data_IF_249589091245
#
_entry.id   IF_249589091245
#
_cell.length_a   1.000
_cell.length_b   1.000
_cell.length_c   1.000
_cell.angle_alpha   90.00
_cell.angle_beta   90.00
_cell.angle_gamma   90.00
#
_symmetry.space_group_name_H-M   'P 1'
#
loop_
_entity.id
_entity.type
_entity.pdbx_description
1 polymer ?
#
# COMPACT_ATOMS: atom_id res chain seq x y z
N UNK A 1 -31.38 17.32 17.94
CA UNK A 1 -30.53 16.69 17.14
C UNK A 1 -29.91 16.98 16.04
N UNK A 2 -28.65 16.99 16.14
CA UNK A 2 -28.03 17.06 15.10
C UNK A 2 -27.61 15.97 14.36
N UNK A 3 -28.07 16.45 12.94
CA UNK A 3 -28.16 14.99 12.16
C UNK A 3 -26.68 14.41 11.50
N UNK A 4 -26.56 13.60 12.00
CA UNK A 4 -25.03 12.60 11.70
C UNK A 4 -25.11 12.56 9.88
N UNK A 5 -24.02 12.91 9.32
CA UNK A 5 -23.83 12.89 7.88
C UNK A 5 -23.88 11.43 7.47
N UNK A 6 -24.25 10.90 6.85
CA UNK A 6 -24.96 9.90 6.77
C UNK A 6 -23.83 9.92 4.98
N UNK A 7 -22.95 9.60 5.22
CA UNK A 7 -21.86 9.10 3.53
C UNK A 7 -22.40 8.06 2.61
N UNK A 8 -21.89 7.74 1.60
CA UNK A 8 -22.03 6.68 0.55
C UNK A 8 -21.11 5.46 0.95
N UNK A 9 -22.08 4.50 1.39
CA UNK A 9 -20.95 3.05 1.53
C UNK A 9 -20.83 2.54 0.05
N UNK A 10 -20.87 3.51 -0.94
CA UNK A 10 -20.42 2.40 -2.42
C UNK A 10 -19.67 3.16 -3.30
N UNK A 11 -18.53 2.34 -4.06
CA UNK A 11 -17.69 3.36 -4.88
C UNK A 11 -18.12 2.64 -6.33
N UNK A 12 -17.96 3.76 -6.89
CA UNK A 12 -18.30 3.48 -8.46
C UNK A 12 -17.01 3.70 -8.97
N UNK A 13 -16.39 2.79 -10.27
CA UNK A 13 -15.72 2.43 -10.53
C UNK A 13 -15.78 2.24 -12.00
N UNK A 14 -15.03 3.19 -13.21
CA UNK A 14 -15.29 3.61 -14.70
C UNK A 14 -14.52 3.45 -15.24
N UNK A 15 -14.58 2.23 -16.12
CA UNK A 15 -13.70 1.97 -17.06
C UNK A 15 -13.65 2.94 -18.16
N UNK A 16 -12.05 3.53 -18.16
CA UNK A 16 -11.12 4.50 -18.76
C UNK A 16 -10.52 4.15 -19.91
N UNK A 17 -10.05 4.84 -21.05
CA UNK A 17 -8.97 4.24 -21.70
C UNK A 17 -7.47 4.28 -21.27
N UNK A 18 -7.45 4.21 -20.22
CA UNK A 18 -5.93 3.72 -19.58
C UNK A 18 -5.59 2.95 -20.11
N UNK A 19 -4.69 2.45 -20.83
CA UNK A 19 -4.49 0.64 -21.25
C UNK A 19 -3.00 0.79 -20.97
N UNK A 20 -2.34 1.51 -19.80
CA UNK A 20 -0.92 1.66 -20.01
C UNK A 20 -1.05 1.76 -18.34
N UNK A 21 -1.60 0.78 -17.20
CA UNK A 21 -0.61 0.49 -16.13
C UNK A 21 -0.43 -0.97 -16.11
N UNK A 22 0.83 -1.04 -15.54
CA UNK A 22 1.20 -2.58 -15.60
C UNK A 22 0.98 -3.38 -14.90
N UNK A 23 0.32 -2.87 -13.45
CA UNK A 23 -0.62 -3.79 -12.54
C UNK A 23 -2.22 -4.05 -13.03
N UNK A 24 -2.45 -3.67 -14.33
CA UNK A 24 -3.73 -4.41 -14.71
C UNK A 24 -3.88 -6.09 -15.32
N UNK A 25 -2.18 -5.90 -15.60
CA UNK A 25 -2.15 -7.77 -15.93
C UNK A 25 -2.60 -8.53 -15.55
N UNK A 26 -3.41 -8.84 -14.00
CA UNK A 26 -3.61 -9.68 -13.58
C UNK A 26 -4.65 -8.67 -12.16
N UNK A 27 -5.97 -8.67 -12.47
CA UNK A 27 -6.79 -8.18 -11.47
C UNK A 27 -6.89 -9.45 -10.26
N UNK A 28 -7.00 -8.59 -8.50
CA UNK A 28 -7.61 -10.10 -7.58
C UNK A 28 -8.70 -10.85 -7.96
N UNK A 29 -8.84 -11.73 -7.66
CA UNK A 29 -9.64 -13.21 -7.76
C UNK A 29 -11.34 -12.22 -7.15
N UNK A 30 -12.20 -11.99 -7.99
CA UNK A 30 -13.61 -11.50 -7.85
C UNK A 30 -13.66 -10.47 -8.60
N UNK A 31 -12.49 -9.86 -8.74
CA UNK A 31 -12.23 -8.66 -10.20
C UNK A 31 -12.05 -8.62 -11.36
N UNK A 32 -12.29 -9.70 -12.35
CA UNK A 32 -12.10 -10.52 -13.45
C UNK A 32 -13.15 -10.61 -14.53
N UNK A 33 -13.87 -9.88 -14.27
CA UNK A 33 -15.01 -9.67 -14.74
C UNK A 33 -16.02 -7.98 -14.96
N UNK A 34 -15.07 -7.11 -14.67
CA UNK A 34 -15.56 -5.92 -14.45
C UNK A 34 -16.05 -4.94 -15.75
N UNK A 35 -17.57 -4.83 -15.72
CA UNK A 35 -18.06 -4.34 -16.58
C UNK A 35 -17.98 -2.71 -16.42
N UNK A 36 -18.27 -2.07 -17.83
CA UNK A 36 -18.53 -0.29 -18.05
C UNK A 36 -18.48 0.36 -16.93
N UNK A 37 -19.51 0.47 -15.62
CA UNK A 37 -19.74 0.95 -14.37
C UNK A 37 -19.69 -0.07 -13.56
N UNK A 38 -18.61 -0.23 -12.08
CA UNK A 38 -19.05 -1.37 -11.16
C UNK A 38 -18.79 -0.32 -9.75
N UNK A 39 -20.09 -0.80 -8.89
CA UNK A 39 -20.44 -0.43 -7.87
C UNK A 39 -20.02 -1.48 -6.69
N UNK A 40 -19.76 -0.94 -6.00
CA UNK A 40 -18.74 -1.43 -4.82
C UNK A 40 -19.68 -1.07 -3.61
N UNK A 41 -20.21 -1.81 -2.37
CA UNK A 41 -20.34 -1.88 -0.80
C UNK A 41 -19.07 -2.40 -0.48
N UNK A 42 -18.47 -2.05 0.72
CA UNK A 42 -17.05 -2.80 1.72
C UNK A 42 -17.88 -2.53 2.90
N UNK A 43 -17.77 -3.77 3.88
CA UNK A 43 -18.02 -3.73 4.75
C UNK A 43 -16.82 -4.42 5.62
N UNK A 44 -16.38 -3.52 6.55
CA UNK A 44 -15.23 -3.85 6.88
C UNK A 44 -15.55 -5.07 8.58
N UNK A 45 -14.26 -5.59 9.22
CA UNK A 45 -13.98 -6.75 10.17
C UNK A 45 -15.36 -5.98 11.03
N UNK A 46 -15.57 -4.92 11.55
CA UNK A 46 -16.43 -4.19 12.62
C UNK A 46 -17.70 -4.26 11.81
N UNK A 47 -18.51 -4.48 10.64
CA UNK A 47 -19.80 -4.23 10.21
C UNK A 47 -20.03 -5.91 9.29
N UNK A 48 -20.98 -5.76 9.44
CA UNK A 48 -21.80 -7.08 8.90
C UNK A 48 -22.48 -6.84 7.48
N UNK A 49 -22.22 -7.38 6.67
CA UNK A 49 -22.84 -7.24 5.33
C UNK A 49 -24.08 -7.84 5.42
N UNK A 50 -25.16 -6.51 5.32
CA UNK A 50 -26.70 -6.88 5.71
C UNK A 50 -27.57 -7.34 4.45
N UNK A 51 -28.96 -7.47 4.75
CA UNK A 51 -29.85 -7.12 3.54
C UNK A 51 -30.08 -5.89 3.21
N UNK A 52 -29.95 -4.60 3.91
CA UNK A 52 -30.20 -3.57 3.91
C UNK A 52 -28.91 -3.05 3.42
N UNK A 53 -27.94 -3.25 3.53
CA UNK A 53 -26.45 -2.90 2.58
C UNK A 53 -26.49 -3.87 1.60
N UNK A 54 -27.09 -4.71 0.85
CA UNK A 54 -27.63 -5.02 -0.30
C UNK A 54 -28.69 -4.35 -0.49
N UNK A 55 -29.64 -4.26 -0.30
CA UNK A 55 -30.41 -2.73 -0.64
C UNK A 55 -30.40 -1.70 -1.37
N UNK A 56 -29.08 -1.29 -0.19
CA UNK A 56 -28.36 0.33 -0.56
C UNK A 56 -27.80 0.24 -1.75
N UNK A 57 -26.84 -0.60 -2.10
CA UNK A 57 -26.09 -0.94 -3.08
C UNK A 57 -27.16 -1.04 -4.33
N UNK A 58 -27.82 -1.54 -4.25
CA UNK A 58 -29.33 -2.06 -5.48
C UNK A 58 -29.93 -0.36 -5.79
N UNK A 59 -30.24 0.39 -4.78
CA UNK A 59 -30.87 1.66 -4.83
C UNK A 59 -29.46 2.58 -5.54
N UNK A 60 -28.59 2.66 -5.00
CA UNK A 60 -27.56 3.12 -5.80
C UNK A 60 -26.99 3.02 -7.36
N UNK A 61 -27.14 1.83 -7.05
CA UNK A 61 -27.08 1.15 -8.69
C UNK A 61 -28.23 1.87 -9.68
N UNK A 62 -29.70 1.87 -9.01
CA UNK A 62 -30.57 2.33 -9.82
C UNK A 62 -30.95 4.15 -10.17
N UNK A 63 -30.24 4.40 -8.49
CA UNK A 63 -30.18 5.70 -9.02
C UNK A 63 -29.05 6.01 -9.87
N UNK A 64 -28.12 6.04 -9.74
CA UNK A 64 -26.46 6.08 -10.59
C UNK A 64 -27.10 5.30 -12.53
N UNK A 65 -27.55 4.40 -12.53
CA UNK A 65 -27.96 4.45 -13.97
C UNK A 65 -29.24 5.15 -14.41
N UNK A 66 -29.81 5.56 -13.65
CA UNK A 66 -31.11 7.27 -13.87
C UNK A 66 -30.15 8.24 -14.54
N UNK A 67 -28.98 8.72 -14.05
CA UNK A 67 -28.26 9.98 -14.08
C UNK A 67 -27.57 9.48 -14.96
N UNK A 68 -27.18 8.53 -15.28
CA UNK A 68 -26.58 8.17 -16.55
C UNK A 68 -27.12 8.11 -17.97
N UNK A 69 -28.57 8.71 -18.48
CA UNK A 69 -29.71 8.64 -18.76
C UNK A 69 -29.48 9.83 -19.86
N UNK A 70 -29.33 9.51 -20.68
CA UNK A 70 -28.76 10.59 -22.14
C UNK A 70 -30.29 10.47 -22.99
N UNK A 71 -30.94 11.67 -23.34
CA UNK A 71 -32.36 11.46 -24.26
C UNK A 71 -33.05 10.35 -23.80
N UNK A 72 -33.36 10.76 -22.36
CA UNK A 72 -34.64 9.57 -22.12
C UNK A 72 -33.85 7.91 -21.90
N UNK A 73 -33.32 7.62 -22.86
CA UNK A 73 -32.50 6.12 -23.02
C UNK A 73 -31.39 6.00 -21.45
N UNK A 74 -31.89 4.73 -20.75
CA UNK A 74 -31.05 4.08 -20.46
C UNK A 74 -29.78 3.63 -20.35
N UNK A 75 -28.82 3.54 -20.04
CA UNK A 75 -28.04 2.36 -20.04
C UNK A 75 -28.05 0.87 -19.92
N UNK A 76 -28.05 -0.20 -20.83
CA UNK A 76 -28.39 -1.53 -20.15
C UNK A 76 -28.20 -2.14 -19.18
N UNK A 77 -28.85 -2.96 -18.20
CA UNK A 77 -28.20 -3.59 -17.01
C UNK A 77 -26.94 -4.42 -17.39
N UNK A 78 -26.83 -5.10 -18.58
CA UNK A 78 -25.54 -5.22 -18.56
C UNK A 78 -24.00 -4.87 -18.54
N UNK A 79 -24.25 -3.50 -18.83
CA UNK A 79 -23.36 -2.22 -18.60
C UNK A 79 -22.58 -1.61 -16.73
N UNK A 80 -23.48 -2.50 -16.09
CA UNK A 80 -23.07 -2.26 -14.67
C UNK A 80 -23.19 -3.60 -14.11
N UNK A 81 -22.12 -3.67 -13.26
CA UNK A 81 -21.17 -5.12 -12.62
C UNK A 81 -21.55 -4.84 -10.78
N UNK A 82 -22.17 -5.33 -9.92
CA UNK A 82 -22.40 -5.21 -8.30
C UNK A 82 -21.51 -6.01 -7.71
N UNK A 83 -20.61 -5.38 -7.21
CA UNK A 83 -19.78 -6.40 -5.84
C UNK A 83 -20.22 -5.88 -4.76
N UNK A 84 -20.67 -6.65 -4.03
CA UNK A 84 -20.17 -6.66 -2.03
C UNK A 84 -18.97 -6.91 -2.19
N UNK A 85 -17.65 -6.04 -0.64
CA UNK A 85 -16.63 -6.78 -0.46
C UNK A 85 -17.40 -7.21 0.98
N UNK A 86 -17.37 -8.30 1.83
CA UNK A 86 -17.30 -8.07 3.39
C UNK A 86 -15.83 -9.02 3.89
N UNK A 87 -15.68 -8.92 5.42
CA UNK A 87 -14.34 -9.22 5.86
C UNK A 87 -14.87 -10.70 6.40
N UNK A 88 -16.29 -11.01 6.54
CA UNK A 88 -17.08 -11.94 7.41
C UNK A 88 -18.14 -12.70 6.19
N UNK A 89 -18.08 -14.12 6.57
CA UNK A 89 -18.92 -14.62 5.93
C UNK A 89 -20.45 -14.15 5.98
N UNK A 90 -21.46 -13.56 5.18
CA UNK A 90 -22.17 -13.37 6.10
C UNK A 90 -23.21 -13.92 5.82
N UNK A 91 -23.63 -14.52 7.12
CA UNK A 91 -24.11 -15.99 8.24
C UNK A 91 -26.22 -15.78 7.20
N UNK A 92 -26.34 -14.72 7.74
CA UNK A 92 -27.61 -14.22 7.20
C UNK A 92 -28.18 -14.06 6.14
N UNK A 93 -27.29 -13.82 5.32
CA UNK A 93 -27.49 -13.96 3.59
C UNK A 93 -26.95 -15.30 2.64
N UNK A 94 -27.09 -16.04 3.51
CA UNK A 94 -26.75 -17.46 2.94
C UNK A 94 -27.22 -18.38 1.71
N UNK A 95 -28.68 -17.76 2.38
CA UNK A 95 -29.63 -18.67 1.37
C UNK A 95 -30.33 -17.73 -0.06
N UNK A 96 -28.94 -16.99 -0.25
CA UNK A 96 -29.06 -16.24 -1.35
C UNK A 96 -27.71 -16.34 -2.09
N UNK A 97 -26.85 -16.91 -1.35
CA UNK A 97 -25.29 -17.25 -1.82
C UNK A 97 -25.89 -18.38 -2.74
N UNK A 98 -24.74 -18.26 -3.82
CA UNK A 98 -24.40 -19.47 -4.60
C UNK A 98 -22.95 -19.77 -5.04
N UNK A 99 -22.86 -20.97 -4.35
CA UNK A 99 -20.88 -21.02 -4.82
C UNK A 99 -20.38 -21.57 -6.17
N UNK A 100 -19.43 -21.18 -6.90
CA UNK A 100 -18.74 -21.54 -7.81
C UNK A 100 -17.52 -22.08 -7.26
N UNK A 101 -17.57 -23.18 -6.49
CA UNK A 101 -16.36 -23.61 -5.80
C UNK A 101 -15.01 -23.13 -5.47
N UNK A 102 -14.91 -21.60 -5.92
CA UNK A 102 -13.74 -21.18 -5.06
C UNK A 102 -14.17 -20.32 -3.96
N UNK A 103 -13.03 -20.76 -3.07
CA UNK A 103 -13.13 -20.51 -1.67
C UNK A 103 -13.11 -18.59 -1.69
N UNK A 104 -14.40 -18.30 -0.75
CA UNK A 104 -14.58 -17.03 -0.57
C UNK A 104 -14.92 -15.87 -1.89
N UNK A 105 -15.25 -16.38 -2.79
CA UNK A 105 -16.22 -16.12 -3.95
C UNK A 105 -17.37 -17.02 -4.10
N UNK A 106 -18.42 -15.40 -3.84
CA UNK A 106 -20.19 -16.36 -4.04
C UNK A 106 -20.57 -15.40 -5.05
N UNK A 107 -21.99 -15.85 -5.78
CA UNK A 107 -22.73 -15.15 -5.81
C UNK A 107 -24.01 -14.67 -5.22
N UNK A 108 -24.20 -13.31 -5.13
CA UNK A 108 -25.66 -13.26 -4.52
C UNK A 108 -26.54 -13.02 -5.15
N UNK A 109 -27.61 -13.69 -4.98
CA UNK A 109 -29.08 -13.40 -5.90
C UNK A 109 -29.82 -12.86 -5.09
N UNK A 110 -30.54 -11.60 -5.37
CA UNK A 110 -31.47 -10.64 -4.74
C UNK A 110 -32.23 -10.23 -5.55
N UNK A 111 -33.54 -11.15 -5.79
CA UNK A 111 -34.85 -10.59 -7.07
C UNK A 111 -33.92 -11.12 -8.38
N UNK A 112 -34.07 -10.11 -8.98
CA UNK A 112 -33.28 -10.63 -10.61
C UNK A 112 -31.92 -9.74 -10.31
N UNK A 113 -31.11 -9.65 -9.55
CA UNK A 113 -30.33 -8.73 -9.74
C UNK A 113 -28.70 -10.12 -8.76
N UNK A 114 -28.08 -9.76 -9.79
CA UNK A 114 -26.74 -11.01 -9.11
C UNK A 114 -25.25 -10.02 -8.58
N UNK A 115 -24.92 -10.24 -7.50
CA UNK A 115 -24.11 -9.51 -6.62
C UNK A 115 -22.60 -10.47 -6.81
N UNK A 116 -21.45 -10.05 -7.44
CA UNK A 116 -20.51 -11.09 -6.93
C UNK A 116 -19.87 -10.20 -5.76
N UNK A 117 -20.14 -11.21 -4.36
CA UNK A 117 -20.03 -11.31 -3.09
C UNK A 117 -18.21 -11.65 -3.04
N UNK A 118 -17.33 -10.99 -2.08
CA UNK A 118 -16.14 -10.92 -2.14
C UNK A 118 -15.85 -11.38 -0.34
N UNK A 119 -15.49 -12.61 -0.15
CA UNK A 119 -15.20 -12.55 1.55
C UNK A 119 -13.86 -12.64 1.64
N UNK A 120 -13.70 -11.73 2.24
CA UNK A 120 -11.70 -11.61 2.86
C UNK A 120 -11.19 -12.46 3.21
N UNK A 121 -12.11 -12.59 4.59
CA UNK A 121 -11.29 -14.11 5.31
C UNK A 121 -11.49 -15.28 4.73
N UNK A 122 -12.18 -15.98 3.71
CA UNK A 122 -11.69 -17.11 2.69
C UNK A 122 -11.05 -17.15 1.53
N UNK A 123 -11.03 -15.78 1.05
CA UNK A 123 -10.15 -15.82 -0.51
C UNK A 123 -8.95 -16.28 0.11
N UNK A 124 -8.44 -17.50 -1.24
CA UNK A 124 -7.07 -17.75 -1.29
C UNK A 124 -5.74 -16.84 -0.77
N UNK A 125 -4.70 -17.26 -0.30
CA UNK A 125 -3.76 -16.68 -0.33
C UNK A 125 -2.69 -16.68 -1.35
N UNK A 126 -3.00 -16.56 -2.41
CA UNK A 126 -2.10 -16.49 -3.49
C UNK A 126 -1.98 -15.11 -4.35
N UNK A 127 -0.72 -14.85 -4.78
CA UNK A 127 -0.19 -13.20 -4.87
C UNK A 127 -0.94 -12.54 -5.68
N UNK A 128 -1.80 -12.91 -5.92
CA UNK A 128 -2.74 -12.02 -7.30
C UNK A 128 -3.96 -11.73 -6.37
N UNK A 129 -4.23 -12.16 -5.49
CA UNK A 129 -4.95 -11.93 -3.64
C UNK A 129 -4.35 -10.90 -3.15
N UNK A 130 -3.48 -10.17 -3.00
CA UNK A 130 -2.59 -9.63 -1.85
C UNK A 130 -3.21 -8.22 -1.81
N UNK A 131 -3.86 -7.57 -2.94
CA UNK A 131 -5.01 -6.47 -2.59
C UNK A 131 -5.93 -6.64 -1.68
N UNK A 132 -6.31 -7.84 -1.52
CA UNK A 132 -7.38 -8.38 -0.79
C UNK A 132 -6.66 -8.45 0.73
N UNK A 133 -5.76 -9.33 0.77
CA UNK A 133 -5.46 -9.06 2.07
C UNK A 133 -4.46 -8.12 2.64
N UNK A 134 -4.47 -7.07 2.06
CA UNK A 134 -4.16 -5.55 2.51
C UNK A 134 -4.99 -5.32 3.32
N UNK A 135 -6.56 -5.35 2.67
CA UNK A 135 -8.10 -4.84 3.27
C UNK A 135 -8.72 -6.23 4.60
N UNK A 136 -7.77 -7.07 4.67
CA UNK A 136 -8.01 -7.97 6.13
C UNK A 136 -7.37 -7.55 7.08
N UNK A 137 -8.17 -7.99 8.04
CA UNK A 137 -8.30 -7.87 10.00
C UNK A 137 -6.99 -9.16 9.67
N UNK A 138 -6.74 -9.57 9.21
CA UNK A 138 -5.38 -11.09 9.70
C UNK A 138 -4.18 -10.13 9.47
N UNK A 139 -3.60 -9.88 10.63
CA UNK A 139 -1.91 -9.37 10.49
C UNK A 139 -0.96 -9.70 9.94
N UNK A 140 -1.10 -11.68 9.86
CA UNK A 140 -0.06 -11.99 9.04
C UNK A 140 -0.18 -11.84 7.30
N UNK A 141 -1.80 -12.45 6.83
CA UNK A 141 -1.93 -11.65 5.71
C UNK A 141 -1.61 -10.42 5.05
N UNK A 142 -1.85 -9.20 5.89
CA UNK A 142 -1.54 -7.70 5.68
C UNK A 142 -0.24 -7.53 5.33
N UNK A 143 0.72 -8.31 6.50
CA UNK A 143 2.11 -8.43 6.80
C UNK A 143 2.66 -9.08 5.40
N UNK A 144 2.28 -10.33 4.78
CA UNK A 144 2.97 -10.67 3.65
C UNK A 144 2.27 -9.99 2.13
N UNK A 145 0.89 -9.61 2.83
CA UNK A 145 0.53 -8.73 1.27
C UNK A 145 1.46 -7.52 0.61
N UNK A 146 1.72 -6.45 2.61
CA UNK A 146 2.46 -5.66 2.12
C UNK A 146 4.08 -5.95 1.87
N UNK A 147 4.73 -6.88 2.46
CA UNK A 147 6.29 -7.27 2.01
C UNK A 147 5.94 -7.60 0.26
N UNK A 148 5.13 -7.93 0.38
CA UNK A 148 5.57 -8.58 -1.50
C UNK A 148 4.65 -7.16 -2.20
N UNK A 149 4.05 -6.07 -1.77
CA UNK A 149 4.06 -5.03 -2.48
C UNK A 149 5.15 -3.83 -2.19
N UNK A 150 5.57 -4.56 -1.02
CA UNK A 150 7.29 -3.94 -1.62
C UNK A 150 8.11 -3.95 -2.61
N UNK A 151 7.99 -4.86 -3.60
CA UNK A 151 8.50 -5.81 -4.11
C UNK A 151 8.33 -4.68 -5.76
N UNK A 152 7.36 -3.83 -5.85
CA UNK A 152 7.06 -3.22 -6.35
C UNK A 152 7.76 -1.43 -6.73
N UNK A 153 8.66 -1.22 -7.48
CA UNK A 153 8.72 0.14 -6.99
C UNK A 153 7.57 1.56 -7.81
N UNK A 154 6.63 0.83 -7.37
CA UNK A 154 5.70 2.09 -7.58
C UNK A 154 4.99 2.73 -6.70
N UNK A 155 5.64 4.75 -6.62
CA UNK A 155 5.39 5.45 -5.65
C UNK A 155 4.18 5.12 -5.65
N UNK A 156 2.57 5.45 -6.44
CA UNK A 156 1.39 4.78 -6.08
C UNK A 156 1.39 4.03 -5.34
N UNK A 157 1.52 2.63 -5.71
CA UNK A 157 1.14 1.34 -4.95
C UNK A 157 1.78 1.65 -3.51
N UNK A 158 2.69 1.94 -3.36
CA UNK A 158 3.44 2.28 -1.80
C UNK A 158 2.60 3.36 -1.13
N UNK A 159 2.27 4.67 -1.75
CA UNK A 159 1.34 5.57 -1.29
C UNK A 159 0.22 5.31 -0.94
N UNK A 160 -0.50 4.82 -1.40
CA UNK A 160 -2.02 3.54 -1.38
C UNK A 160 -1.57 2.71 0.14
N UNK A 161 -0.76 2.23 0.39
CA UNK A 161 -0.58 1.35 1.17
C UNK A 161 -0.05 2.09 2.59
N UNK A 162 0.86 2.85 2.59
CA UNK A 162 1.20 4.28 3.82
C UNK A 162 -0.17 4.37 4.01
N UNK A 163 -0.95 4.45 3.19
CA UNK A 163 -2.06 5.45 3.86
C UNK A 163 -3.24 4.57 4.65
N UNK A 164 -3.06 3.14 4.09
CA UNK A 164 -4.08 1.89 4.61
C UNK A 164 -3.62 1.21 5.75
N UNK A 165 -2.15 1.73 5.78
CA UNK A 165 -1.69 1.30 6.95
C UNK A 165 -1.67 2.27 8.28
N UNK A 166 -1.68 3.32 7.66
CA UNK A 166 -1.90 4.83 8.52
C UNK A 166 -3.13 4.62 9.48
N UNK A 167 -4.22 4.27 8.43
CA UNK A 167 -5.57 4.45 8.85
C UNK A 167 -6.01 3.17 9.82
N UNK A 168 -5.26 1.95 9.85
CA UNK A 168 -5.03 0.75 10.76
C UNK A 168 -4.42 0.94 12.09
N UNK A 169 -3.51 2.00 11.75
CA UNK A 169 -2.41 2.19 13.03
C UNK A 169 -3.79 2.78 14.14
N UNK A 170 -4.65 3.87 13.45
CA UNK A 170 -5.26 4.73 14.02
C UNK A 170 -6.38 4.21 14.75
N UNK A 171 -7.07 3.35 14.40
CA UNK A 171 -8.30 2.45 14.44
C UNK A 171 -7.90 1.04 15.47
N UNK A 172 -6.63 0.46 14.97
CA UNK A 172 -6.39 -0.08 15.82
C UNK A 172 -4.54 -0.69 16.19
N UNK A 173 -4.30 0.17 17.55
CA UNK A 173 -2.49 0.08 17.80
C UNK A 173 -2.36 -1.02 18.08
N UNK A 174 -2.64 -2.53 18.47
CA UNK A 174 -2.12 -3.71 18.45
C UNK A 174 -1.82 -4.82 17.07
N UNK A 175 -2.43 -3.95 15.95
CA UNK A 175 -1.87 -4.67 14.69
C UNK A 175 -0.40 -4.71 14.86
N UNK A 176 0.45 -5.72 14.49
CA UNK A 176 1.91 -6.03 15.00
C UNK A 176 2.61 -5.59 13.60
N UNK A 177 1.97 -5.11 12.57
CA UNK A 177 2.83 -4.58 11.41
C UNK A 177 2.28 -3.28 11.27
N UNK A 178 3.40 -2.20 12.00
CA UNK A 178 3.12 -0.99 11.78
C UNK A 178 3.61 0.07 10.46
N UNK A 179 3.15 1.15 10.76
CA UNK A 179 3.36 1.96 9.31
C UNK A 179 4.97 2.33 9.13
N UNK A 180 5.53 2.63 10.37
CA UNK A 180 6.95 2.56 10.67
C UNK A 180 7.56 1.13 10.53
N UNK A 181 7.27 0.33 10.08
CA UNK A 181 8.01 -1.09 9.96
C UNK A 181 7.89 -1.20 8.80
N UNK A 182 6.92 -0.71 8.04
CA UNK A 182 6.59 -0.85 6.42
C UNK A 182 7.61 0.03 5.78
N UNK A 183 7.80 1.65 6.52
CA UNK A 183 8.30 2.42 5.97
C UNK A 183 9.98 2.09 6.11
N UNK A 184 10.25 1.57 7.39
CA UNK A 184 11.64 1.24 6.82
C UNK A 184 12.50 0.33 6.45
N UNK A 185 11.76 -0.94 6.23
CA UNK A 185 11.59 -1.78 5.46
C UNK A 185 11.91 -1.38 4.04
N UNK A 186 10.96 -0.93 3.30
CA UNK A 186 10.91 0.00 2.16
C UNK A 186 11.98 1.04 1.36
N UNK A 187 12.32 1.44 2.25
CA UNK A 187 13.50 2.48 2.36
C UNK A 187 14.50 1.38 2.07
N UNK A 188 14.72 0.33 3.03
CA UNK A 188 15.78 -0.32 2.98
C UNK A 188 15.96 -1.46 1.84
N UNK A 189 14.99 -1.96 1.12
CA UNK A 189 14.95 -2.27 0.01
C UNK A 189 14.84 -1.60 -1.20
N UNK A 190 15.08 -0.30 -1.42
CA UNK A 190 14.37 0.96 -2.84
C UNK A 190 16.09 1.75 -2.59
N UNK A 191 16.74 1.59 -1.23
CA UNK A 191 18.04 2.60 -0.96
C UNK A 191 18.71 2.55 -2.56
N UNK A 192 18.62 1.33 -3.02
CA UNK A 192 19.82 0.94 -4.34
C UNK A 192 19.10 1.87 -5.44
N UNK A 193 17.53 2.35 -5.41
CA UNK A 193 17.14 3.31 -6.81
C UNK A 193 17.85 4.80 -6.33
N UNK A 194 18.68 5.15 -5.42
CA UNK A 194 19.30 6.14 -5.45
C UNK A 194 20.96 6.32 -5.13
N UNK A 195 21.21 7.30 -6.18
CA UNK A 195 22.74 6.71 -6.23
C UNK A 195 24.07 7.42 -4.74
N UNK A 196 24.53 7.08 -4.83
CA UNK A 196 25.50 7.50 -3.03
C UNK A 196 25.27 9.10 -3.05
N UNK A 197 25.67 9.66 -3.85
CA UNK A 197 25.63 11.09 -3.72
C UNK A 197 24.16 11.88 -3.32
N UNK A 198 23.27 11.39 -3.93
CA UNK A 198 21.93 11.51 -3.42
C UNK A 198 21.49 11.22 -1.92
N UNK A 199 21.67 10.26 -1.79
CA UNK A 199 21.60 9.61 -0.03
C UNK A 199 22.56 10.28 0.83
N UNK A 200 23.80 10.78 0.01
CA UNK A 200 25.17 11.42 1.11
C UNK A 200 24.48 13.38 1.46
N UNK A 201 23.87 13.54 0.31
CA UNK A 201 23.06 15.21 0.34
C UNK A 201 22.25 15.50 1.74
N UNK A 202 21.31 14.47 2.22
CA UNK A 202 21.24 14.56 3.40
C UNK A 202 21.77 14.52 4.77
N UNK A 203 23.24 14.62 4.73
CA UNK A 203 23.73 14.36 5.99
C UNK A 203 25.30 15.24 5.28
N UNK A 204 25.22 16.19 6.90
CA UNK A 204 26.48 16.79 6.67
C UNK A 204 27.36 16.14 6.59
N UNK A 205 28.70 16.70 5.77
CA UNK A 205 30.38 15.72 5.20
C UNK A 205 30.85 15.51 7.18
N UNK A 206 30.78 16.04 7.99
CA UNK A 206 31.04 15.73 9.24
C UNK A 206 30.53 14.54 10.15
N UNK A 207 29.07 14.82 10.40
CA UNK A 207 28.38 13.70 10.35
C UNK A 207 28.76 11.93 9.73
N UNK A 208 28.98 12.01 8.23
CA UNK A 208 29.37 11.10 7.51
C UNK A 208 30.76 10.69 7.64
N UNK A 209 31.56 11.48 7.87
CA UNK A 209 33.32 11.04 8.57
C UNK A 209 33.47 10.80 9.92
N UNK A 210 32.74 11.08 10.85
CA UNK A 210 32.25 10.63 12.22
C UNK A 210 32.26 9.29 12.20
N UNK A 211 31.25 8.44 10.94
CA UNK A 211 31.12 6.90 11.06
C UNK A 211 32.58 6.25 10.96
N UNK A 212 33.57 7.01 10.18
CA UNK A 212 34.91 6.21 9.83
C UNK A 212 35.93 6.90 10.78
N UNK A 213 36.88 5.76 11.14
CA UNK A 213 37.83 5.59 12.27
C UNK A 213 38.83 6.77 11.49
N UNK A 214 40.08 7.78 12.19
CA UNK A 214 41.03 8.65 11.56
C UNK A 214 41.98 7.99 10.44
N UNK A 215 42.16 6.37 10.57
CA UNK A 215 42.87 5.62 9.47
C UNK A 215 41.84 5.31 8.31
N UNK A 216 40.82 5.42 8.30
CA UNK A 216 39.75 4.72 7.26
C UNK A 216 39.48 6.42 6.48
N UNK A 217 39.39 7.90 6.67
CA UNK A 217 39.22 8.86 6.40
C UNK A 217 40.53 9.57 5.82
N UNK A 218 41.70 8.86 5.95
CA UNK A 218 43.29 8.97 5.41
C UNK A 218 43.88 8.59 4.66
N UNK A 219 43.05 6.96 4.28
CA UNK A 219 43.43 5.87 3.34
C UNK A 219 43.64 6.03 1.94
N UNK A 220 42.76 7.08 1.43
CA UNK A 220 43.02 7.18 -0.01
C UNK A 220 43.91 8.62 -0.21
N UNK A 221 44.26 9.59 0.56
CA UNK A 221 45.16 10.69 1.13
C UNK A 221 46.61 10.71 1.02
N UNK A 222 47.36 11.43 0.23
CA UNK A 222 48.77 11.46 0.60
C UNK A 222 49.05 12.32 1.68
N UNK A 223 50.07 11.72 1.99
CA UNK A 223 51.05 12.53 2.98
C UNK A 223 51.42 14.03 2.76
N UNK A 224 50.92 14.52 1.08
CA UNK A 224 51.77 15.85 0.57
C UNK A 224 50.21 16.53 0.75
N UNK A 225 49.08 15.81 -0.05
CA UNK A 225 47.51 16.26 0.02
C UNK A 225 47.06 16.50 1.75
N UNK A 226 47.63 15.63 2.30
CA UNK A 226 47.37 16.27 4.15
C UNK A 226 47.82 17.06 3.97
N UNK A 227 49.12 17.49 3.90
CA UNK A 227 49.87 18.61 4.13
C UNK A 227 49.40 20.27 3.88
N UNK A 228 48.89 19.98 2.93
CA UNK A 228 48.27 21.48 1.63
C UNK A 228 47.20 21.48 2.47
N UNK A 229 46.13 21.27 3.78
CA UNK A 229 45.38 21.83 4.61
C UNK A 229 45.81 22.08 5.91
N UNK A 230 47.29 21.65 6.38
CA UNK A 230 47.68 21.71 7.37
C UNK A 230 48.38 23.70 8.11
N UNK A 231 47.96 24.08 8.86
CA UNK A 231 48.74 25.76 9.04
C UNK A 231 50.50 25.06 9.16
N UNK A 232 50.89 26.02 8.83
CA UNK A 232 52.51 26.15 8.95
C UNK A 232 53.07 26.01 10.74
N UNK A 233 52.12 26.49 11.63
CA UNK A 233 52.28 25.92 12.81
C UNK A 233 52.33 24.36 13.40
N UNK A 234 51.17 23.93 12.71
CA UNK A 234 50.55 22.52 13.00
C UNK A 234 51.71 21.34 12.55
N UNK A 235 52.29 22.06 11.51
CA UNK A 235 53.12 21.23 10.83
C UNK A 235 54.29 21.59 11.36
N UNK A 236 54.69 22.27 12.07
CA UNK A 236 55.87 22.09 12.74
C UNK A 236 55.68 21.67 13.77
N UNK A 237 54.33 21.45 14.90
CA UNK A 237 54.21 20.68 15.75
C UNK A 237 54.39 19.42 15.32
N UNK A 238 53.78 18.83 14.58
CA UNK A 238 53.95 17.48 13.86
C UNK A 238 55.57 17.15 13.98
N UNK A 239 56.04 17.63 13.47
CA UNK A 239 57.77 17.62 13.39
C UNK A 239 58.70 17.27 14.24
N UNK A 240 58.27 18.57 15.55
CA UNK A 240 58.93 18.49 16.74
C UNK A 240 57.81 17.05 17.52
N UNK A 241 56.85 16.78 17.41
CA UNK A 241 56.59 15.30 18.51
C UNK A 241 57.25 14.33 17.41
N UNK A 242 57.78 13.98 16.46
CA UNK A 242 58.01 13.23 15.43
C UNK A 242 60.00 12.78 15.92
N UNK A 243 60.26 14.06 16.30
CA UNK A 243 62.08 14.03 16.29
C UNK A 243 61.59 13.72 18.05
N UNK A 244 60.92 14.10 18.74
CA UNK A 244 60.77 13.61 20.20
C UNK A 244 60.77 12.03 20.12
N UNK A 245 59.45 11.48 19.45
CA UNK A 245 59.38 10.07 19.23
C UNK A 245 60.72 9.46 18.87
N UNK A 246 61.61 9.78 18.04
CA UNK A 246 63.10 9.53 17.33
C UNK A 246 63.86 9.49 18.62
N UNK A 247 64.26 10.36 20.24
CA UNK A 247 65.07 10.11 21.18
C UNK A 247 64.72 9.20 21.94
N UNK A 248 63.53 9.17 21.92
CA UNK A 248 63.14 7.88 23.14
C UNK A 248 63.07 6.05 22.62
N UNK A 249 63.39 5.89 21.14
CA UNK A 249 63.41 4.67 21.03
C UNK A 249 64.68 4.09 20.80
#
# INVERSE_FOLDING_TARGET
MAKVPQFLDVVVIEQTEASDWPGATILPDGLTQLQRYNLMTFKSHHESLTDWSIKELIGYYVSYRKQLSEAGKRPPQTDFGLYAVSHHYPQKLANYLTTDNTTGLYQLRWGSDTIQLIVLSQIDTAPRNDLWHLFSHQIERVRQASQRYRQYSNEIIYGVVQQLLEIYSEEEPDMAYTLEQFTKEFVADHLNLLSADEVLQRYSPDEVLQRYSPDERLKDLSPDEIAEHLSPEALQQLLLRLQQKKQHH
#
